data_IF_152144865530
#
_entry.id   IF_152144865530
#
_cell.length_a   1.000
_cell.length_b   1.000
_cell.length_c   1.000
_cell.angle_alpha   90.00
_cell.angle_beta   90.00
_cell.angle_gamma   90.00
#
_symmetry.space_group_name_H-M   'P 1'
#
loop_
_entity.id
_entity.type
_entity.pdbx_description
1 polymer ?
#
# COMPACT_ATOMS: atom_id res chain seq x y z
N UNK A 1 11.07 4.45 -3.64
CA UNK A 1 10.63 3.65 -4.05
C UNK A 1 9.57 3.28 -2.42
N UNK A 2 8.15 2.97 -2.73
CA UNK A 2 7.09 3.03 -1.41
C UNK A 2 7.09 1.31 -0.90
N UNK A 3 6.73 0.61 -1.88
CA UNK A 3 7.42 -0.74 -1.32
C UNK A 3 8.81 -1.36 -0.75
N UNK A 4 9.39 -0.80 -1.30
CA UNK A 4 10.65 -0.99 -0.47
C UNK A 4 11.30 -0.05 0.79
N UNK A 5 10.46 1.03 1.03
CA UNK A 5 10.43 1.56 2.24
C UNK A 5 9.59 0.58 3.08
N UNK A 6 8.62 0.27 2.47
CA UNK A 6 7.92 -0.67 3.60
C UNK A 6 8.20 -1.85 3.86
N UNK A 7 9.08 -2.80 3.26
CA UNK A 7 9.65 -4.10 3.36
C UNK A 7 10.29 -3.66 4.40
N UNK A 8 11.83 -2.65 4.23
CA UNK A 8 12.37 -2.28 5.14
C UNK A 8 11.65 -1.90 6.69
N UNK A 9 10.57 -1.19 6.63
CA UNK A 9 10.38 -0.43 7.75
C UNK A 9 9.79 -1.83 8.60
N UNK A 10 8.98 -2.64 7.73
CA UNK A 10 8.33 -4.15 8.64
C UNK A 10 9.51 -4.83 9.26
N UNK A 11 10.93 -5.15 7.81
CA UNK A 11 11.71 -5.83 8.72
C UNK A 11 12.28 -5.02 10.10
N UNK A 12 12.94 -3.96 10.37
CA UNK A 12 13.25 -3.42 11.26
C UNK A 12 12.37 -3.43 12.52
N UNK A 13 11.40 -3.09 12.16
CA UNK A 13 9.97 -3.20 13.50
C UNK A 13 9.85 -4.58 13.67
N UNK A 14 9.88 -5.95 13.21
CA UNK A 14 9.71 -7.18 13.08
C UNK A 14 10.67 -7.22 14.39
N UNK A 15 12.33 -6.93 13.99
CA UNK A 15 13.15 -6.98 14.53
C UNK A 15 13.54 -6.73 16.10
N UNK A 16 12.75 -5.75 15.98
CA UNK A 16 12.24 -5.09 17.40
C UNK A 16 11.08 -5.59 18.06
N UNK A 17 10.83 -6.97 17.76
CA UNK A 17 9.33 -7.56 18.40
C UNK A 17 7.86 -6.74 17.95
N UNK A 18 8.02 -5.90 17.11
CA UNK A 18 6.84 -4.92 16.95
C UNK A 18 5.84 -5.73 15.77
N UNK A 19 4.88 -5.95 15.87
CA UNK A 19 4.16 -6.92 15.20
C UNK A 19 3.77 -6.06 13.86
N UNK A 20 4.00 -6.22 12.24
CA UNK A 20 3.33 -5.23 11.21
C UNK A 20 3.89 -6.17 10.67
N UNK A 21 2.20 -5.70 9.13
CA UNK A 21 1.90 -6.22 8.59
C UNK A 21 1.64 -4.94 7.06
N UNK A 22 1.67 -5.48 6.22
CA UNK A 22 1.57 -4.71 4.51
C UNK A 22 0.18 -4.45 4.26
N UNK A 23 0.24 -2.93 3.95
CA UNK A 23 -1.08 -2.71 2.97
C UNK A 23 -0.39 -2.15 1.76
N UNK A 24 -1.16 -2.30 0.67
CA UNK A 24 -1.14 -1.44 -0.48
C UNK A 24 -2.30 -0.71 -1.23
N UNK A 25 -2.51 0.08 -2.09
CA UNK A 25 -3.39 0.15 -3.20
C UNK A 25 -3.16 1.45 -3.85
N UNK A 26 -4.18 2.71 -3.44
CA UNK A 26 -4.07 3.37 -4.00
C UNK A 26 -4.07 5.11 -3.22
N UNK A 27 -3.45 5.23 -2.85
CA UNK A 27 -3.23 6.99 -2.48
C UNK A 27 -4.15 7.88 -4.05
N UNK A 28 -5.60 8.58 -3.40
CA UNK A 28 -6.71 9.18 -3.98
C UNK A 28 -6.85 10.57 -3.93
N UNK A 29 -5.40 11.52 -3.44
CA UNK A 29 -5.59 12.49 -3.20
C UNK A 29 -6.12 13.44 -4.47
N UNK A 30 -6.93 14.57 -4.17
CA UNK A 30 -7.66 15.45 -5.15
C UNK A 30 -6.37 15.90 -6.00
N UNK A 31 -5.67 15.76 -7.33
CA UNK A 31 -4.86 15.77 -8.20
C UNK A 31 -3.82 15.31 -7.73
N UNK A 32 -3.34 14.47 -6.90
CA UNK A 32 -2.02 13.78 -7.13
C UNK A 32 -2.05 11.99 -6.42
N UNK A 33 -3.28 11.77 -7.31
CA UNK A 33 -3.75 9.61 -7.23
C UNK A 33 -2.79 9.30 -7.91
N UNK A 34 -2.20 8.18 -7.10
CA UNK A 34 -0.80 6.84 -7.62
C UNK A 34 -1.42 5.79 -6.93
N UNK A 35 -0.78 4.76 -6.93
CA UNK A 35 -0.05 3.61 -6.57
C UNK A 35 0.70 3.82 -5.11
N UNK A 36 0.34 3.27 -4.25
CA UNK A 36 1.00 3.46 -3.16
C UNK A 36 1.21 2.17 -1.85
N UNK A 37 2.20 2.22 -1.52
CA UNK A 37 2.46 1.22 -0.32
C UNK A 37 2.83 1.60 1.23
N UNK A 38 2.12 1.28 2.21
CA UNK A 38 2.10 1.29 3.44
C UNK A 38 1.82 0.43 4.26
N UNK A 39 1.80 0.21 5.83
CA UNK A 39 1.77 -0.72 6.68
C UNK A 39 1.03 -0.35 7.63
N UNK A 40 0.54 -1.42 8.55
CA UNK A 40 -0.24 -1.28 9.72
C UNK A 40 1.06 -1.82 10.80
N UNK A 41 1.36 -1.31 12.08
CA UNK A 41 1.96 -1.89 13.16
C UNK A 41 0.89 -1.95 14.37
N UNK A 42 1.13 -3.07 15.20
CA UNK A 42 0.51 -3.16 16.21
C UNK A 42 1.17 -2.41 17.54
N UNK A 43 0.72 -1.63 18.04
CA UNK A 43 0.89 -0.61 19.06
C UNK A 43 0.02 -0.81 20.97
N UNK A 44 0.58 -1.33 21.64
CA UNK A 44 0.17 -1.29 23.07
C UNK A 44 -0.18 0.06 23.40
N UNK A 45 -1.41 0.45 23.55
CA UNK A 45 -2.57 -0.05 23.99
C UNK A 45 -3.86 -0.04 22.68
N UNK A 46 -3.13 0.59 22.05
CA UNK A 46 -3.96 1.14 20.64
C UNK A 46 -4.18 0.06 19.67
N UNK A 47 -3.55 -0.88 19.93
CA UNK A 47 -3.68 -1.77 18.78
C UNK A 47 -3.15 -1.85 17.13
N UNK A 48 -3.75 -1.94 15.96
CA UNK A 48 -3.11 -2.01 15.17
C UNK A 48 -3.21 -0.32 14.40
N UNK A 49 -2.04 0.16 13.92
CA UNK A 49 -2.40 1.93 13.77
C UNK A 49 -1.67 1.80 12.08
N UNK A 50 -2.39 2.85 11.31
CA UNK A 50 -1.89 3.07 10.24
C UNK A 50 0.21 3.88 10.21
N UNK A 51 1.02 2.81 9.92
CA UNK A 51 2.10 3.73 8.99
C UNK A 51 2.50 4.15 7.82
N UNK A 52 2.58 5.74 7.04
CA UNK A 52 3.19 5.43 6.05
C UNK A 52 4.36 5.72 6.50
N UNK A 53 5.63 5.01 6.02
CA UNK A 53 6.88 5.46 6.07
C UNK A 53 7.33 6.34 4.84
N UNK A 54 6.57 5.99 3.91
CA UNK A 54 7.05 7.02 2.84
C UNK A 54 7.03 8.31 2.62
N UNK A 55 5.83 9.04 3.33
CA UNK A 55 5.51 10.26 3.98
C UNK A 55 6.05 10.34 5.15
N UNK A 56 6.51 9.64 6.02
CA UNK A 56 7.54 9.96 7.20
C UNK A 56 6.87 10.85 8.15
N UNK A 57 8.28 11.08 8.76
CA UNK A 57 8.02 12.75 9.84
C UNK A 57 8.40 14.41 8.95
N UNK A 58 6.58 14.75 9.22
CA UNK A 58 6.31 15.74 8.32
C UNK A 58 7.15 17.05 9.00
N UNK A 59 7.78 18.08 8.02
CA UNK A 59 8.39 19.71 8.25
C UNK A 59 7.77 20.03 9.17
N UNK A 60 6.66 20.16 9.92
CA UNK A 60 5.84 20.87 10.85
C UNK A 60 6.40 21.25 12.33
N UNK A 61 6.30 22.58 12.70
CA UNK A 61 6.76 22.35 14.28
C UNK A 61 5.31 22.17 14.95
N UNK A 62 4.04 21.88 14.72
CA UNK A 62 2.99 21.06 15.12
C UNK A 62 3.22 19.58 15.22
N UNK A 63 3.24 18.90 16.60
CA UNK A 63 3.73 17.79 16.62
C UNK A 63 2.83 16.49 15.95
N UNK A 64 1.42 16.99 15.82
CA UNK A 64 0.89 16.39 15.34
C UNK A 64 0.50 16.23 13.81
N UNK A 65 1.04 17.31 12.94
CA UNK A 65 1.57 16.81 11.84
C UNK A 65 2.30 16.69 11.28
N UNK A 66 3.63 16.85 12.50
CA UNK A 66 5.14 16.19 12.74
C UNK A 66 4.98 14.64 12.18
N UNK A 67 4.28 14.11 13.36
CA UNK A 67 4.32 12.33 13.08
C UNK A 67 2.73 12.18 12.83
N UNK A 68 2.12 12.82 12.06
CA UNK A 68 0.54 12.45 11.59
C UNK A 68 1.07 10.50 10.78
N UNK A 69 1.53 10.57 10.02
CA UNK A 69 2.14 9.52 8.84
C UNK A 69 2.81 8.31 10.15
N UNK A 70 2.79 8.61 10.79
CA UNK A 70 3.33 7.39 11.54
C UNK A 70 2.28 7.07 13.20
N UNK A 71 1.29 6.45 12.66
CA UNK A 71 0.40 5.53 13.37
C UNK A 71 -1.10 6.24 13.55
N UNK A 72 -1.36 6.83 11.86
CA UNK A 72 -2.50 7.38 11.29
C UNK A 72 -2.46 7.88 9.70
N UNK A 73 -3.46 7.92 9.18
CA UNK A 73 -3.77 8.13 7.95
C UNK A 73 -4.53 9.06 7.18
N UNK A 74 -4.73 9.89 6.35
CA UNK A 74 -5.68 10.41 5.30
C UNK A 74 -6.79 9.50 5.01
N UNK A 75 -8.05 10.06 4.57
CA UNK A 75 -8.88 9.44 4.68
C UNK A 75 -9.25 8.50 2.57
N UNK A 76 -7.86 9.17 1.78
CA UNK A 76 -7.62 8.99 0.54
C UNK A 76 -7.34 7.81 0.71
N UNK A 77 -7.06 7.00 1.17
CA UNK A 77 -6.53 5.51 0.90
C UNK A 77 -7.71 4.25 0.39
N UNK A 78 -7.47 4.03 -0.47
CA UNK A 78 -7.89 2.79 -1.12
C UNK A 78 -7.16 1.71 -0.93
N UNK A 79 -7.52 0.61 -0.03
CA UNK A 79 -6.58 -0.72 0.40
C UNK A 79 -7.06 -1.33 -0.65
N UNK A 80 -5.99 -2.30 -1.38
CA UNK A 80 -6.58 -3.38 -2.36
C UNK A 80 -5.91 -4.64 -1.65
N UNK A 81 -4.59 -4.60 -1.21
CA UNK A 81 -4.09 -5.82 -0.79
C UNK A 81 -3.81 -5.35 1.28
N UNK A 82 -4.09 -6.55 1.37
CA UNK A 82 -3.84 -6.42 3.20
C UNK A 82 -3.01 -7.43 3.66
N UNK A 83 -1.71 -7.73 2.42
CA UNK A 83 -0.45 -8.43 2.56
C UNK A 83 0.76 -8.77 1.43
N UNK A 84 1.63 -8.76 1.43
CA UNK A 84 2.10 -8.97 0.19
C UNK A 84 2.43 -10.50 -0.40
N UNK A 85 2.88 -10.94 -1.42
CA UNK A 85 3.57 -12.00 -1.92
C UNK A 85 2.20 -13.21 -1.89
N UNK A 86 1.17 -13.24 -1.60
CA UNK A 86 0.13 -14.04 -1.36
C UNK A 86 -0.79 -14.69 -3.03
N UNK A 87 -0.88 -15.92 -2.97
CA UNK A 87 -1.79 -16.35 -3.78
C UNK A 87 -2.83 -15.47 -4.42
N UNK A 88 -2.59 -15.50 -5.18
CA UNK A 88 -3.85 -14.90 -6.27
C UNK A 88 -5.47 -15.99 -5.98
N UNK A 89 -6.28 -15.11 -5.90
CA UNK A 89 -7.74 -15.82 -6.14
C UNK A 89 -8.97 -15.09 -6.86
N UNK A 90 -9.25 -15.42 -7.87
CA UNK A 90 -8.84 -16.79 -8.64
C UNK A 90 -7.44 -17.40 -8.84
N UNK A 91 -7.01 -17.93 -8.49
CA UNK A 91 -5.01 -18.05 -8.65
C UNK A 91 -4.97 -18.11 -10.18
N UNK A 92 -4.01 -17.71 -10.80
CA UNK A 92 -3.41 -17.54 -12.15
C UNK A 92 -2.96 -19.01 -12.38
N UNK A 93 -2.63 -19.44 -13.43
CA UNK A 93 -2.03 -20.16 -14.91
C UNK A 93 -0.80 -19.94 -14.75
N UNK A 94 -0.50 -18.76 -15.28
CA UNK A 94 1.14 -18.24 -15.84
C UNK A 94 1.70 -17.82 -14.68
N UNK A 95 2.87 -17.39 -14.91
CA UNK A 95 3.61 -16.24 -13.78
C UNK A 95 2.82 -14.98 -14.09
N UNK A 96 3.05 -14.13 -12.81
CA UNK A 96 2.82 -13.05 -11.87
C UNK A 96 3.26 -11.77 -12.95
N UNK A 97 3.15 -10.37 -13.23
CA UNK A 97 3.94 -9.66 -13.77
C UNK A 97 4.41 -9.04 -12.40
N UNK A 98 3.66 -8.80 -11.19
CA UNK A 98 4.30 -8.12 -10.07
C UNK A 98 3.60 -9.52 -9.03
N UNK A 99 4.78 -9.62 -7.89
CA UNK A 99 4.84 -10.87 -7.60
C UNK A 99 5.03 -10.07 -5.82
N UNK A 100 5.13 -8.95 -5.56
CA UNK A 100 5.34 -8.63 -3.98
C UNK A 100 3.43 -8.00 -3.96
N UNK A 101 2.68 -6.98 -4.62
CA UNK A 101 1.67 -6.43 -4.27
C UNK A 101 0.45 -6.82 -6.05
N UNK A 102 -1.15 -6.44 -5.99
CA UNK A 102 -2.09 -6.84 -6.49
C UNK A 102 -2.81 -5.17 -7.25
N UNK A 103 -1.54 -3.66 -6.62
CA UNK A 103 -2.85 -2.93 -7.22
C UNK A 103 -3.18 -2.36 -8.65
N UNK A 104 -2.36 -2.85 -9.09
CA UNK A 104 -2.82 -2.97 -10.44
C UNK A 104 -3.36 -4.16 -11.16
N UNK A 105 -3.79 -5.35 -10.43
CA UNK A 105 -4.46 -6.35 -11.24
C UNK A 105 -3.51 -7.17 -11.95
N UNK A 106 -3.64 -8.07 -12.29
CA UNK A 106 -3.14 -9.44 -13.88
C UNK A 106 -4.24 -9.79 -14.12
N UNK A 107 -3.20 -9.73 -15.49
CA UNK A 107 -4.19 -9.70 -16.52
C UNK A 107 -3.53 -11.20 -17.55
N UNK A 108 -4.12 -12.39 -17.70
CA UNK A 108 -4.12 -13.70 -18.26
C UNK A 108 -4.97 -13.54 -19.16
N UNK A 109 -4.21 -14.67 -20.44
CA UNK A 109 -5.23 -15.19 -21.83
C UNK A 109 -4.76 -16.59 -22.02
N UNK A 110 -5.22 -16.89 -23.22
CA UNK A 110 -5.22 -18.24 -23.33
C UNK A 110 -3.86 -18.64 -24.05
N UNK A 111 -3.30 -17.95 -24.39
CA UNK A 111 -1.69 -18.02 -24.72
C UNK A 111 -0.71 -17.72 -23.52
N UNK A 112 -0.85 -16.96 -22.34
CA UNK A 112 -0.04 -16.87 -21.68
C UNK A 112 -0.28 -15.40 -20.54
N UNK A 113 0.47 -14.80 -20.05
CA UNK A 113 0.08 -13.84 -18.82
C UNK A 113 0.57 -12.73 -19.88
N UNK A 114 -0.28 -11.47 -19.96
CA UNK A 114 0.01 -10.06 -20.24
C UNK A 114 0.26 -9.32 -19.47
N UNK A 115 1.84 -9.04 -19.80
CA UNK A 115 2.83 -8.13 -18.84
C UNK A 115 2.54 -7.13 -18.66
N UNK A 116 2.89 -5.93 -18.11
CA UNK A 116 2.45 -4.34 -17.96
C UNK A 116 2.79 -3.38 -18.80
N UNK A 117 3.22 -4.40 -20.09
CA UNK A 117 3.90 -3.53 -21.19
C UNK A 117 3.16 -4.07 -22.07
N UNK A 118 2.16 -4.74 -22.07
CA UNK A 118 0.89 -5.32 -22.95
C UNK A 118 -0.69 -4.94 -22.68
N UNK A 119 -0.93 -4.10 -22.08
CA UNK A 119 -2.26 -3.68 -21.35
C UNK A 119 -2.24 -2.49 -20.51
N UNK A 120 -3.18 -1.55 -20.26
CA UNK A 120 -3.63 -0.41 -19.57
C UNK A 120 -4.35 -0.24 -19.17
N UNK A 121 -5.04 0.34 -18.20
CA UNK A 121 -5.91 0.63 -16.95
C UNK A 121 -6.26 1.95 -16.82
N UNK A 122 -7.41 2.54 -16.46
CA UNK A 122 -7.98 3.71 -16.02
C UNK A 122 -8.75 3.38 -14.82
N UNK A 123 -9.14 4.47 -14.36
CA UNK A 123 -10.54 5.13 -13.65
C UNK A 123 -10.80 6.14 -13.14
N UNK A 124 -11.55 6.35 -12.96
CA UNK A 124 -12.46 7.61 -12.53
C UNK A 124 -12.67 8.01 -11.29
N UNK A 125 -12.68 9.18 -10.64
CA UNK A 125 -12.33 9.41 -9.07
C UNK A 125 -13.61 10.45 -9.01
N UNK A 126 -14.13 10.33 -8.14
CA UNK A 126 -15.70 11.30 -7.88
C UNK A 126 -14.89 11.63 -6.73
N UNK A 127 -15.14 12.72 -6.17
CA UNK A 127 -15.06 13.27 -4.25
C UNK A 127 -16.06 13.80 -3.80
N UNK A 128 -17.47 13.11 -3.10
CA UNK A 128 -18.28 13.25 -2.68
C UNK A 128 -18.15 14.44 -1.30
N UNK A 129 -19.25 15.35 -1.58
CA UNK A 129 -18.59 16.67 -1.08
C UNK A 129 -19.98 16.58 0.39
N UNK A 130 -20.08 16.58 1.23
CA UNK A 130 -20.85 16.38 2.45
C UNK A 130 -22.18 17.81 1.73
#
# INVERSE_FOLDING_TARGET
DCGIQTLLFMTLARLNGIPVHWQSGFDLKPGEDNLHDWCEMYLEPYGWVLVDQSYGIKNSRDERVKWFCLGNTDPYRWIVNDDFSQPLYPAKIYPRSETVDFQRGEVEWRGGNLYFDAWEYDYHIEYMSE
#
